data_IF_525428825479
#
_entry.id   IF_525428825479
#
_cell.length_a   1.000
_cell.length_b   1.000
_cell.length_c   1.000
_cell.angle_alpha   90.00
_cell.angle_beta   90.00
_cell.angle_gamma   90.00
#
_symmetry.space_group_name_H-M   'P 1'
#
loop_
_entity.id
_entity.type
_entity.pdbx_description
1 polymer ?
#
# COMPACT_ATOMS: atom_id res chain seq x y z
N UNK A 1 -18.34 -5.32 -15.31
CA UNK A 1 -18.08 -5.97 -13.95
C UNK A 1 -18.03 -3.74 -13.30
N UNK A 2 -16.75 -3.56 -14.00
CA UNK A 2 -16.85 -1.99 -13.37
C UNK A 2 -17.19 -0.96 -13.60
N UNK A 3 -18.33 -1.31 -14.97
CA UNK A 3 -19.44 0.28 -15.17
C UNK A 3 -20.62 -0.39 -14.49
N UNK A 4 -20.53 -1.49 -13.82
CA UNK A 4 -22.03 -1.99 -13.45
C UNK A 4 -21.78 -1.82 -11.94
N UNK A 5 -20.83 -1.69 -11.35
CA UNK A 5 -20.82 -1.66 -9.76
C UNK A 5 -19.78 -0.45 -9.27
N UNK A 6 -20.01 1.08 -8.94
CA UNK A 6 -19.48 2.09 -9.24
C UNK A 6 -18.84 2.00 -8.00
N UNK A 7 -19.16 1.48 -6.56
CA UNK A 7 -18.05 0.90 -5.73
C UNK A 7 -16.83 0.63 -6.08
N UNK A 8 -16.91 0.50 -7.46
CA UNK A 8 -15.01 -0.16 -7.17
C UNK A 8 -13.93 1.08 -8.45
N UNK A 9 -14.78 1.85 -8.55
CA UNK A 9 -14.64 3.27 -9.02
C UNK A 9 -13.09 3.96 -8.55
N UNK A 10 -13.12 3.54 -7.20
CA UNK A 10 -12.01 4.33 -6.20
C UNK A 10 -10.54 3.30 -6.53
N UNK A 11 -10.88 2.36 -6.25
CA UNK A 11 -9.38 1.11 -6.28
C UNK A 11 -9.44 0.81 -7.84
N UNK A 12 -10.07 1.00 -8.65
CA UNK A 12 -10.00 1.20 -10.36
C UNK A 12 -9.42 2.07 -10.60
N UNK A 13 -9.23 3.66 -10.28
CA UNK A 13 -8.22 4.25 -10.26
C UNK A 13 -7.11 4.62 -9.49
N UNK A 14 -6.87 3.60 -8.42
CA UNK A 14 -5.74 3.23 -8.07
C UNK A 14 -4.88 2.50 -8.69
N UNK A 15 -5.82 1.40 -9.34
CA UNK A 15 -5.01 0.61 -10.24
C UNK A 15 -4.55 0.82 -11.77
N UNK A 16 -5.05 1.40 -12.27
CA UNK A 16 -4.60 2.27 -13.62
C UNK A 16 -3.49 3.28 -13.35
N UNK A 17 -3.67 3.87 -12.25
CA UNK A 17 -2.28 4.82 -11.92
C UNK A 17 -0.91 4.04 -11.94
N UNK A 18 0.08 4.52 -11.99
CA UNK A 18 1.30 4.87 -11.87
C UNK A 18 1.89 3.14 -10.40
N UNK A 19 0.36 3.63 -9.84
CA UNK A 19 0.77 2.61 -8.25
C UNK A 19 0.33 1.45 -8.62
N UNK A 20 -0.38 1.20 -9.92
CA UNK A 20 -0.30 -0.13 -10.36
C UNK A 20 0.61 -0.96 -10.64
N UNK A 21 2.02 -0.24 -11.23
CA UNK A 21 2.92 -1.23 -11.27
C UNK A 21 4.23 -0.29 -10.38
N UNK A 22 4.58 -1.13 -9.47
CA UNK A 22 5.24 -0.83 -8.44
C UNK A 22 7.04 -1.49 -8.78
N UNK A 23 7.83 -0.30 -8.93
CA UNK A 23 8.89 -0.72 -9.04
C UNK A 23 9.91 -1.77 -7.81
N UNK A 24 9.45 -3.29 -7.96
CA UNK A 24 9.75 -4.07 -7.30
C UNK A 24 8.94 -3.90 -6.30
N UNK A 25 8.92 -4.52 -4.66
CA UNK A 25 8.12 -4.32 -3.48
C UNK A 25 8.42 -3.36 -2.54
N UNK A 26 9.85 -2.72 -2.48
CA UNK A 26 10.50 -2.43 -1.51
C UNK A 26 10.40 -1.11 -1.89
N UNK A 27 10.05 -0.18 -3.26
CA UNK A 27 9.04 0.99 -3.45
C UNK A 27 8.05 1.21 -2.90
N UNK A 28 7.16 0.60 -2.57
CA UNK A 28 6.22 0.69 -2.56
C UNK A 28 5.46 0.92 -0.96
N UNK A 29 4.28 1.66 -0.90
CA UNK A 29 3.71 1.46 0.61
C UNK A 29 2.77 0.60 0.67
N UNK A 30 2.40 -0.06 2.31
CA UNK A 30 1.36 -0.82 2.39
C UNK A 30 0.29 -0.07 3.25
N UNK A 31 -1.22 -0.64 3.10
CA UNK A 31 -2.32 0.00 3.59
C UNK A 31 -3.11 -0.92 4.06
N UNK A 32 -3.42 -0.78 5.32
CA UNK A 32 -4.19 -1.83 5.91
C UNK A 32 -5.69 -1.67 5.74
N UNK A 33 -6.02 -1.23 4.84
CA UNK A 33 -7.43 -0.99 3.80
C UNK A 33 -8.50 -0.58 4.56
N UNK A 34 -9.09 -1.73 5.43
CA UNK A 34 -10.18 -1.81 6.77
C UNK A 34 -9.48 -0.75 8.02
N UNK A 35 -11.10 -0.05 8.40
CA UNK A 35 -10.62 0.64 9.78
C UNK A 35 -10.87 -0.43 11.03
N UNK A 36 -10.03 -0.42 11.87
CA UNK A 36 -9.28 -1.39 12.90
C UNK A 36 -10.20 -0.54 14.07
N UNK A 37 -9.90 -1.36 15.33
CA UNK A 37 -9.93 -0.70 16.80
C UNK A 37 -9.01 -0.84 16.99
N UNK A 38 -8.05 0.35 18.22
CA UNK A 38 -7.18 -0.35 19.04
C UNK A 38 -7.78 0.30 20.63
N UNK A 39 -7.99 -1.00 21.42
CA UNK A 39 -8.44 -0.84 22.61
C UNK A 39 -7.44 -0.90 23.97
N UNK A 40 -7.31 0.44 24.75
CA UNK A 40 -6.43 0.20 25.90
C UNK A 40 -6.68 -0.73 26.77
N UNK A 41 -5.68 -0.55 27.79
CA UNK A 41 -5.92 -1.23 28.74
C UNK A 41 -7.06 -1.09 29.77
N UNK A 42 -8.06 -0.33 30.05
CA UNK A 42 -9.09 0.53 30.81
C UNK A 42 -10.01 0.37 29.67
N UNK A 43 -10.40 -0.51 28.51
CA UNK A 43 -11.22 -0.50 27.42
C UNK A 43 -11.76 -0.25 26.85
N UNK A 44 -10.82 1.61 26.53
CA UNK A 44 -11.56 2.54 25.95
C UNK A 44 -10.64 2.21 24.48
N UNK A 45 -11.43 2.45 23.38
CA UNK A 45 -11.56 2.08 22.03
C UNK A 45 -11.17 3.29 20.91
N UNK A 46 -10.00 3.26 20.36
CA UNK A 46 -10.11 4.67 18.69
C UNK A 46 -9.89 3.91 17.60
N UNK A 47 -11.20 4.01 17.12
CA UNK A 47 -10.78 3.83 15.27
C UNK A 47 -9.32 4.18 14.52
N UNK A 48 -8.76 3.19 13.80
CA UNK A 48 -7.68 3.32 13.62
C UNK A 48 -7.63 2.93 11.49
N UNK A 49 -6.18 3.11 11.04
CA UNK A 49 -6.10 2.75 9.44
C UNK A 49 -4.08 2.43 10.27
N UNK A 50 -4.01 1.58 9.37
CA UNK A 50 -2.26 1.29 9.76
C UNK A 50 -1.77 1.53 8.29
N UNK A 51 -0.33 2.01 8.13
CA UNK A 51 -0.27 2.46 7.07
C UNK A 51 1.72 2.01 6.80
N UNK A 52 2.09 1.04 6.20
CA UNK A 52 3.71 0.95 5.89
C UNK A 52 3.89 2.09 4.94
N UNK A 53 5.11 2.73 5.40
CA UNK A 53 5.38 3.80 4.15
C UNK A 53 6.69 3.33 4.33
N UNK A 54 7.46 3.08 2.73
CA UNK A 54 8.33 2.55 2.55
C UNK A 54 9.31 3.40 2.96
N UNK A 55 10.27 3.59 3.35
CA UNK A 55 11.42 4.44 3.72
C UNK A 55 12.56 4.32 2.47
N UNK A 56 12.47 3.33 1.39
CA UNK A 56 13.15 3.60 0.11
C UNK A 56 12.46 4.49 -0.64
N UNK A 57 11.21 5.30 -0.28
CA UNK A 57 10.52 5.89 -1.40
C UNK A 57 9.53 5.56 -2.13
N UNK A 58 8.75 5.77 -3.18
CA UNK A 58 7.98 5.73 -4.11
C UNK A 58 8.29 5.11 -5.75
N UNK A 59 8.21 4.52 -6.20
CA UNK A 59 8.81 4.41 -7.42
C UNK A 59 8.00 3.54 -8.44
N UNK A 60 7.82 3.64 -9.50
CA UNK A 60 6.73 2.66 -10.29
C UNK A 60 7.29 2.62 -11.71
N UNK A 61 7.05 1.96 -12.36
CA UNK A 61 7.39 1.39 -13.75
C UNK A 61 6.38 2.36 -14.78
N UNK A 62 7.68 2.67 -15.82
CA UNK A 62 6.36 2.92 -17.06
C UNK A 62 5.52 1.67 -17.53
N UNK A 63 4.46 1.97 -18.12
CA UNK A 63 3.49 0.44 -18.99
C UNK A 63 4.32 -0.09 -19.74
N UNK A 64 5.22 0.38 -20.40
CA UNK A 64 5.98 -0.13 -21.38
C UNK A 64 7.05 -1.11 -20.40
N UNK A 65 7.56 -0.04 -19.94
CA UNK A 65 8.83 -1.24 -19.02
C UNK A 65 8.01 -2.49 -18.14
N UNK A 66 6.85 -2.25 -17.52
CA UNK A 66 6.56 -3.16 -16.63
C UNK A 66 6.04 -4.34 -18.23
N UNK A 67 5.59 -4.06 -19.16
CA UNK A 67 4.68 -4.61 -20.26
C UNK A 67 6.26 -5.80 -20.35
N UNK A 68 7.41 -5.33 -21.05
CA UNK A 68 8.62 -5.63 -21.01
C UNK A 68 8.45 -6.75 -20.13
N UNK A 69 9.45 -6.19 -18.98
CA UNK A 69 9.94 -7.24 -17.92
C UNK A 69 8.73 -7.99 -17.54
N UNK A 70 7.54 -8.18 -17.82
CA UNK A 70 6.51 -9.50 -17.55
C UNK A 70 7.13 -10.48 -18.63
N UNK A 71 7.17 -10.59 -19.31
CA UNK A 71 7.78 -11.15 -20.62
C UNK A 71 9.27 -11.87 -20.39
N UNK A 72 10.23 -10.88 -19.85
CA UNK A 72 11.37 -10.84 -20.04
C UNK A 72 12.08 -11.22 -18.88
N UNK A 73 11.28 -11.08 -17.31
CA UNK A 73 11.64 -11.20 -16.02
C UNK A 73 10.66 -11.38 -15.23
N UNK A 74 9.47 -12.59 -15.21
CA UNK A 74 8.23 -12.37 -14.60
C UNK A 74 9.02 -12.44 -12.78
N UNK A 75 10.00 -12.74 -12.71
CA UNK A 75 10.32 -12.63 -11.43
C UNK A 75 11.09 -11.41 -10.86
N UNK A 76 11.24 -10.36 -11.75
CA UNK A 76 11.98 -9.20 -11.53
C UNK A 76 11.27 -8.39 -10.11
N UNK A 77 10.18 -8.29 -9.32
CA UNK A 77 9.99 -8.14 -7.82
C UNK A 77 10.60 -8.95 -6.64
N UNK A 78 10.78 -9.96 -7.09
CA UNK A 78 11.21 -11.18 -6.24
C UNK A 78 12.52 -10.89 -6.16
N UNK A 79 13.21 -11.22 -7.15
CA UNK A 79 14.97 -10.82 -7.68
C UNK A 79 15.24 -9.42 -7.04
N UNK A 80 14.55 -8.37 -6.95
CA UNK A 80 15.00 -7.12 -6.79
C UNK A 80 14.82 -7.32 -4.62
N UNK A 81 13.94 -7.62 -4.48
CA UNK A 81 13.64 -7.49 -3.37
C UNK A 81 14.94 -8.58 -2.42
N UNK A 82 14.99 -9.66 -2.83
CA UNK A 82 16.23 -11.13 -2.85
C UNK A 82 17.67 -10.80 -2.70
N UNK A 83 17.87 -10.10 -4.10
CA UNK A 83 19.22 -9.24 -4.09
C UNK A 83 19.90 -8.48 -3.34
N UNK A 84 18.48 -7.61 -2.84
CA UNK A 84 18.95 -6.57 -1.81
C UNK A 84 19.34 -6.54 -0.57
N UNK A 85 18.15 -8.03 -0.10
CA UNK A 85 18.73 -8.62 1.36
C UNK A 85 19.96 -9.48 1.24
N UNK A 86 20.27 -10.06 0.28
CA UNK A 86 21.05 -10.89 -0.09
C UNK A 86 22.93 -9.83 0.20
N UNK A 87 23.04 -8.32 -0.68
CA UNK A 87 24.03 -7.32 -0.47
C UNK A 87 23.62 -6.57 0.70
N UNK A 88 22.55 -7.12 1.68
CA UNK A 88 23.30 -6.28 2.99
C UNK A 88 22.29 -5.09 3.11
N UNK A 89 21.06 -4.47 1.72
CA UNK A 89 20.87 -3.60 1.69
C UNK A 89 19.01 -3.83 1.77
N UNK A 90 19.04 -3.41 3.32
CA UNK A 90 17.66 -4.22 3.84
C UNK A 90 16.96 -2.98 3.74
N UNK A 91 15.55 -3.35 3.17
CA UNK A 91 14.53 -2.70 2.98
C UNK A 91 13.87 -2.71 4.73
N UNK A 92 13.45 -1.41 4.63
CA UNK A 92 12.80 -1.24 5.93
C UNK A 92 10.89 0.10 5.75
N UNK A 93 10.28 -0.17 6.34
CA UNK A 93 8.87 -0.07 6.46
C UNK A 93 8.81 1.08 8.27
N UNK A 94 8.14 2.63 7.84
CA UNK A 94 7.71 3.55 9.01
C UNK A 94 6.47 2.97 9.45
N UNK A 95 6.36 2.30 10.12
CA UNK A 95 4.58 1.89 10.54
C UNK A 95 4.27 3.20 10.75
N UNK A 96 2.93 3.85 10.42
CA UNK A 96 2.32 4.81 11.41
C UNK A 96 0.86 4.52 10.98
N UNK A 97 0.23 4.98 12.29
CA UNK A 97 -1.17 5.10 12.62
C UNK A 97 -2.22 6.17 12.48
N UNK A 98 -2.77 6.13 11.22
CA UNK A 98 -3.80 7.01 11.60
C UNK A 98 -5.04 6.78 12.70
N UNK A 99 -5.50 7.67 13.62
CA UNK A 99 -6.51 7.33 14.70
C UNK A 99 -7.44 8.57 14.52
N UNK A 100 -9.00 8.34 15.11
CA UNK A 100 -9.66 8.52 15.42
C UNK A 100 -10.86 8.30 16.17
N UNK A 101 -11.19 9.21 17.22
CA UNK A 101 -11.91 8.90 18.41
C UNK A 101 -13.37 8.72 17.73
N UNK A 102 -14.89 7.93 18.54
CA UNK A 102 -15.56 7.45 17.76
C UNK A 102 -16.42 9.00 17.30
N UNK A 103 -16.39 9.86 18.00
CA UNK A 103 -17.15 11.52 18.04
C UNK A 103 -16.69 12.02 16.74
N UNK A 104 -15.11 12.06 16.19
CA UNK A 104 -14.68 12.42 15.74
C UNK A 104 -14.86 11.55 14.20
N UNK A 105 -15.12 9.95 14.04
CA UNK A 105 -14.96 9.28 13.57
C UNK A 105 -17.12 9.68 12.92
N UNK A 106 -18.31 9.81 13.87
CA UNK A 106 -19.26 9.98 13.48
C UNK A 106 -19.58 11.52 12.63
N UNK A 107 -19.05 12.57 12.73
CA UNK A 107 -18.70 13.93 12.53
C UNK A 107 -17.94 13.78 10.84
N UNK A 108 -17.49 12.80 10.58
CA UNK A 108 -16.97 12.73 9.65
C UNK A 108 -17.25 12.64 8.51
N UNK A 109 -17.11 13.30 6.95
CA UNK A 109 -18.06 13.55 5.92
C UNK A 109 -17.90 12.57 5.25
N UNK A 110 -17.62 11.11 5.50
CA UNK A 110 -17.51 9.96 4.58
C UNK A 110 -17.33 8.79 5.67
#
# INVERSE_FOLDING_TARGET
FISLRPETTHQVSFLFSDRGTPDGYRQMNGYGSHTFKLVNKDGEAVYCKFHFKSDQGIKNLSADKAGELSGSDPDYAMRDLYNSIAEGNYPSWSLKIQVMTYEEAEKFRW
#
